data_IF_940958828617
#
_entry.id   IF_940958828617
#
_cell.length_a   1.000
_cell.length_b   1.000
_cell.length_c   1.000
_cell.angle_alpha   90.00
_cell.angle_beta   90.00
_cell.angle_gamma   90.00
#
_symmetry.space_group_name_H-M   'P 1'
#
loop_
_entity.id
_entity.type
_entity.pdbx_description
1 polymer ?
#
# COMPACT_ATOMS: atom_id res chain seq x y z
N UNK A 1 -79.12 16.02 8.60
CA UNK A 1 -77.81 15.99 9.34
C UNK A 1 -76.88 15.43 8.28
N UNK A 2 -76.22 16.32 8.27
CA UNK A 2 -74.81 16.56 7.34
C UNK A 2 -73.84 16.44 8.35
N UNK A 3 -73.24 15.51 8.14
CA UNK A 3 -71.59 15.24 8.79
C UNK A 3 -70.38 16.19 8.12
N UNK A 4 -69.65 16.54 8.74
CA UNK A 4 -68.79 17.31 8.57
C UNK A 4 -67.59 17.06 8.42
N UNK A 5 -66.73 16.11 7.60
CA UNK A 5 -65.47 15.60 7.87
C UNK A 5 -64.32 16.35 7.66
N UNK A 6 -63.17 16.91 9.05
CA UNK A 6 -62.53 17.96 9.09
C UNK A 6 -61.21 16.94 8.30
N UNK A 7 -60.33 17.18 7.37
CA UNK A 7 -59.56 16.65 6.58
C UNK A 7 -58.22 17.49 7.62
N UNK A 8 -57.60 16.59 8.57
CA UNK A 8 -56.39 17.42 8.52
C UNK A 8 -54.85 17.00 7.61
N UNK A 9 -55.00 17.79 7.09
CA UNK A 9 -53.54 17.66 6.76
C UNK A 9 -52.05 18.04 7.29
N UNK A 10 -51.17 17.13 7.66
CA UNK A 10 -49.89 17.46 8.44
C UNK A 10 -49.04 17.56 7.61
N UNK A 11 -48.86 18.79 7.60
CA UNK A 11 -47.53 19.35 6.64
C UNK A 11 -46.26 19.02 7.25
N UNK A 12 -45.59 17.65 6.59
CA UNK A 12 -43.78 17.43 7.22
C UNK A 12 -43.10 18.41 6.78
N UNK A 13 -42.80 19.39 7.31
CA UNK A 13 -42.13 20.30 6.93
C UNK A 13 -40.35 19.25 6.97
N UNK A 14 -39.99 18.48 6.13
CA UNK A 14 -38.59 18.03 5.42
C UNK A 14 -37.69 19.24 6.22
N UNK A 15 -36.68 19.43 7.62
CA UNK A 15 -36.02 20.45 7.45
C UNK A 15 -34.66 19.26 7.06
N UNK A 16 -34.00 19.57 6.11
CA UNK A 16 -32.81 19.24 5.05
C UNK A 16 -31.72 19.71 6.41
N UNK A 17 -31.18 19.34 7.21
CA UNK A 17 -30.26 19.28 7.82
C UNK A 17 -29.14 19.17 6.64
N UNK A 18 -28.63 20.07 6.53
CA UNK A 18 -27.21 20.28 5.41
C UNK A 18 -25.81 19.92 6.50
N UNK A 19 -25.67 18.92 6.23
CA UNK A 19 -24.15 18.72 6.92
C UNK A 19 -23.34 19.43 6.08
N UNK A 20 -22.26 20.28 6.29
CA UNK A 20 -21.81 21.15 5.70
C UNK A 20 -20.73 20.14 6.44
N UNK A 21 -19.25 19.60 5.61
CA UNK A 21 -18.34 19.37 5.67
C UNK A 21 -17.69 20.45 6.54
N UNK A 22 -17.05 20.24 7.17
CA UNK A 22 -16.28 21.22 8.19
C UNK A 22 -14.73 21.21 6.79
N UNK A 23 -14.66 22.69 6.46
CA UNK A 23 -13.06 22.58 5.95
C UNK A 23 -12.33 22.10 7.04
N UNK A 24 -11.39 21.13 6.62
CA UNK A 24 -10.52 20.78 7.16
C UNK A 24 -8.50 20.51 6.24
N UNK A 25 -7.94 20.96 7.24
CA UNK A 25 -6.62 20.97 7.12
C UNK A 25 -5.93 19.98 7.62
N UNK A 26 -4.85 19.40 6.65
CA UNK A 26 -3.96 18.41 7.08
C UNK A 26 -2.38 18.79 6.45
N UNK A 27 -1.47 17.73 6.95
CA UNK A 27 -0.24 17.57 6.88
C UNK A 27 -0.07 16.69 6.47
N UNK A 28 0.14 15.73 5.16
CA UNK A 28 0.34 14.06 4.94
C UNK A 28 2.07 14.58 4.95
N UNK A 29 2.04 13.26 5.59
CA UNK A 29 4.12 12.65 5.25
C UNK A 29 4.08 11.58 5.09
N UNK A 30 5.34 10.82 4.66
CA UNK A 30 5.26 9.36 4.79
C UNK A 30 5.61 9.01 6.28
N UNK A 31 4.61 8.01 6.43
CA UNK A 31 4.33 7.76 7.91
C UNK A 31 5.71 6.61 7.97
N UNK A 32 6.17 5.79 6.82
CA UNK A 32 7.29 4.90 7.79
C UNK A 32 8.59 5.72 8.46
N UNK A 33 8.75 7.17 7.55
CA UNK A 33 9.87 7.93 7.98
C UNK A 33 10.56 8.70 6.67
N UNK A 34 11.74 9.03 6.75
CA UNK A 34 12.80 9.41 6.06
C UNK A 34 14.20 8.80 6.42
N UNK A 35 15.22 9.22 5.32
CA UNK A 35 16.61 8.52 5.79
C UNK A 35 17.12 10.16 5.97
N UNK A 36 18.09 10.11 6.82
CA UNK A 36 19.03 11.76 7.14
C UNK A 36 19.13 12.09 5.76
N UNK A 37 19.56 11.52 4.83
CA UNK A 37 20.22 12.66 3.41
C UNK A 37 19.07 12.61 2.56
N UNK A 38 18.25 12.28 2.18
CA UNK A 38 17.13 11.32 1.46
C UNK A 38 16.20 13.04 1.24
N UNK A 39 15.71 13.12 0.04
CA UNK A 39 14.60 13.81 -0.02
C UNK A 39 13.35 13.91 1.01
N UNK A 40 12.95 14.69 1.60
CA UNK A 40 11.86 14.91 2.46
C UNK A 40 10.66 15.70 2.12
N UNK A 41 9.47 15.86 1.85
CA UNK A 41 8.82 16.51 1.52
C UNK A 41 7.59 15.84 2.53
N UNK A 42 6.52 16.61 3.23
CA UNK A 42 5.43 16.62 3.22
C UNK A 42 4.63 17.63 2.17
N UNK A 43 3.45 17.18 2.87
CA UNK A 43 2.26 18.08 1.73
C UNK A 43 1.24 18.38 2.26
N UNK A 44 0.93 19.69 2.60
CA UNK A 44 -0.24 20.49 3.20
C UNK A 44 -1.27 20.33 2.54
N UNK A 45 -2.40 19.96 2.82
CA UNK A 45 -3.96 19.70 1.96
C UNK A 45 -5.02 20.67 2.73
N UNK A 46 -5.54 21.38 1.84
CA UNK A 46 -7.05 21.55 2.66
C UNK A 46 -8.07 22.00 1.60
N UNK A 47 -9.07 21.36 1.68
CA UNK A 47 -10.36 21.42 1.21
C UNK A 47 -11.12 22.31 1.08
N UNK A 48 -10.77 23.50 1.51
CA UNK A 48 -11.39 24.83 2.19
C UNK A 48 -12.08 25.30 0.71
N UNK A 49 -13.17 26.25 1.07
CA UNK A 49 -13.81 26.82 -0.06
C UNK A 49 -13.00 27.52 -0.84
N UNK A 50 -12.02 28.43 -0.39
CA UNK A 50 -11.21 29.43 -0.78
C UNK A 50 -9.92 28.84 -0.87
N UNK A 51 -8.92 28.96 -1.65
CA UNK A 51 -7.41 28.49 -1.54
C UNK A 51 -6.73 29.58 -1.03
N UNK A 52 -5.82 29.11 0.07
CA UNK A 52 -5.32 30.12 0.71
C UNK A 52 -3.36 29.50 0.74
N UNK A 53 -2.64 30.55 0.79
CA UNK A 53 -1.02 30.32 0.79
C UNK A 53 -0.70 29.83 1.90
N UNK A 54 0.48 29.03 1.84
CA UNK A 54 1.24 28.61 3.31
C UNK A 54 2.24 29.31 2.98
N UNK A 55 2.70 30.48 3.50
CA UNK A 55 4.34 31.40 3.26
C UNK A 55 5.67 30.63 3.53
N UNK A 56 4.87 29.48 4.48
CA UNK A 56 6.11 29.19 5.62
C UNK A 56 5.68 27.89 6.24
N UNK A 57 6.54 27.08 7.15
CA UNK A 57 6.47 25.95 7.90
C UNK A 57 7.65 25.81 8.96
N UNK A 58 7.42 25.20 10.06
CA UNK A 58 8.32 25.09 10.52
C UNK A 58 8.51 23.31 11.47
N UNK A 59 10.05 22.80 11.19
CA UNK A 59 9.70 21.67 11.94
C UNK A 59 9.86 21.73 13.39
N UNK A 60 9.69 21.21 14.52
CA UNK A 60 9.55 21.20 15.77
C UNK A 60 10.25 20.02 16.40
N UNK A 61 10.93 19.60 17.43
CA UNK A 61 11.34 18.48 17.91
C UNK A 61 10.28 17.86 18.90
N UNK A 62 9.49 16.66 18.63
CA UNK A 62 8.54 16.31 19.49
C UNK A 62 8.65 15.74 20.91
N UNK A 63 10.26 16.03 21.31
CA UNK A 63 9.98 15.59 22.95
C UNK A 63 10.79 17.27 23.39
N UNK A 64 11.08 18.04 23.01
CA UNK A 64 11.22 19.10 23.45
C UNK A 64 10.55 20.10 23.11
N UNK A 65 9.68 20.48 21.98
CA UNK A 65 9.05 21.35 21.00
C UNK A 65 9.69 22.63 21.15
N UNK A 66 10.73 22.29 20.82
CA UNK A 66 11.58 23.37 19.93
C UNK A 66 11.62 23.46 18.33
N UNK A 67 11.65 24.50 17.50
CA UNK A 67 11.17 24.32 16.05
C UNK A 67 13.18 24.28 16.10
N UNK A 68 13.23 23.20 15.46
CA UNK A 68 14.91 23.02 14.88
C UNK A 68 14.88 23.52 13.62
N UNK A 69 13.86 23.38 12.62
CA UNK A 69 13.74 23.78 11.68
C UNK A 69 12.98 24.98 10.96
N UNK A 70 13.11 26.39 10.18
CA UNK A 70 12.54 26.95 9.95
C UNK A 70 12.70 27.06 8.02
N UNK A 71 11.20 27.16 7.53
CA UNK A 71 11.48 26.91 6.24
C UNK A 71 12.51 28.12 5.71
N UNK A 72 12.92 28.19 4.50
CA UNK A 72 13.53 29.05 3.53
C UNK A 72 12.01 29.21 2.52
N UNK A 73 12.07 30.65 1.48
CA UNK A 73 10.69 30.31 0.33
C UNK A 73 11.28 28.95 -0.35
N UNK A 74 12.36 29.00 -0.95
CA UNK A 74 12.47 28.22 -1.59
C UNK A 74 11.41 26.50 -1.33
N UNK A 75 11.63 26.28 -0.15
CA UNK A 75 11.23 24.91 0.89
C UNK A 75 9.59 24.67 0.28
N UNK A 76 8.76 26.01 0.27
CA UNK A 76 7.41 26.31 0.18
C UNK A 76 7.16 25.75 -1.56
N UNK A 77 6.22 25.03 -1.53
CA UNK A 77 5.92 24.94 -3.40
C UNK A 77 4.80 24.58 -3.10
N UNK A 78 3.63 25.89 -3.49
CA UNK A 78 2.60 25.66 -4.52
C UNK A 78 1.90 24.93 -5.52
N UNK A 79 1.35 24.05 -4.95
CA UNK A 79 1.16 22.79 -6.54
C UNK A 79 -0.42 23.06 -7.04
N UNK A 80 -1.24 24.06 -6.55
CA UNK A 80 -2.66 24.55 -6.99
C UNK A 80 -3.66 23.28 -6.38
N UNK A 81 -4.51 23.34 -7.31
CA UNK A 81 -6.03 22.50 -6.72
C UNK A 81 -5.71 21.23 -7.28
N UNK A 82 -6.19 20.17 -6.43
CA UNK A 82 -6.00 18.98 -6.86
C UNK A 82 -7.70 17.70 -6.52
N UNK A 83 -8.13 17.83 -7.07
CA UNK A 83 -9.50 17.23 -6.93
C UNK A 83 -10.65 17.99 -5.88
N UNK A 84 -10.85 17.91 -5.08
CA UNK A 84 -11.61 18.55 -3.81
C UNK A 84 -10.84 19.79 -2.79
N UNK A 85 -9.18 18.86 -3.17
CA UNK A 85 -8.48 19.90 -2.23
C UNK A 85 -7.74 21.13 -2.53
N UNK A 86 -8.40 22.21 -2.21
CA UNK A 86 -8.47 24.04 -3.08
C UNK A 86 -7.23 24.28 -2.53
N UNK A 87 -6.21 24.10 -1.76
CA UNK A 87 -5.18 24.01 -1.45
C UNK A 87 -4.52 22.86 -1.23
N UNK A 88 -3.35 22.86 -1.89
CA UNK A 88 -1.91 21.53 -1.75
C UNK A 88 -0.52 22.29 -2.32
N UNK A 89 0.38 21.92 -1.28
CA UNK A 89 1.93 22.95 -0.83
C UNK A 89 3.05 21.86 -0.73
N UNK A 90 3.78 21.76 -1.06
CA UNK A 90 4.91 21.11 -0.76
C UNK A 90 5.66 21.61 0.10
N UNK A 91 5.83 20.87 1.25
CA UNK A 91 7.13 21.27 2.04
C UNK A 91 8.37 20.61 2.15
N UNK A 92 9.38 21.32 2.06
CA UNK A 92 10.65 20.19 1.65
C UNK A 92 11.53 20.95 2.88
N UNK A 93 11.72 19.59 3.76
CA UNK A 93 12.46 19.51 4.88
C UNK A 93 14.23 18.94 4.74
N UNK A 94 14.18 19.03 3.68
CA UNK A 94 15.12 17.38 2.98
C UNK A 94 16.82 18.47 3.66
N UNK A 95 16.98 19.62 3.97
CA UNK A 95 18.33 20.38 4.98
C UNK A 95 18.24 19.61 6.18
N UNK A 96 17.17 19.56 6.86
CA UNK A 96 17.16 18.65 8.13
C UNK A 96 17.34 17.34 8.15
N UNK A 97 18.38 17.24 8.35
CA UNK A 97 19.74 15.83 8.45
C UNK A 97 19.76 15.18 9.98
N UNK A 98 19.26 15.53 11.41
CA UNK A 98 19.62 15.36 12.12
C UNK A 98 18.27 13.91 12.79
N UNK A 99 18.66 12.80 12.66
CA UNK A 99 18.25 11.75 13.59
C UNK A 99 17.31 12.47 14.88
N UNK A 100 15.74 11.50 14.69
CA UNK A 100 14.56 12.53 15.51
C UNK A 100 13.40 12.28 15.16
N UNK A 101 12.56 12.30 16.19
CA UNK A 101 11.30 12.36 16.06
C UNK A 101 10.20 13.98 15.83
N UNK A 102 10.11 14.40 15.02
CA UNK A 102 9.19 15.58 14.67
C UNK A 102 7.88 15.78 14.52
N UNK A 103 7.70 17.16 14.45
CA UNK A 103 6.73 17.56 13.75
C UNK A 103 6.78 18.97 12.56
N UNK A 104 6.03 18.56 11.60
CA UNK A 104 5.72 19.92 10.56
C UNK A 104 4.53 20.76 10.82
N UNK A 105 4.41 21.90 11.13
CA UNK A 105 3.89 23.08 11.59
C UNK A 105 3.51 23.88 10.21
N UNK A 106 2.34 23.97 9.80
CA UNK A 106 2.29 25.27 8.80
C UNK A 106 0.60 25.24 8.44
N UNK A 107 -0.11 26.34 8.28
CA UNK A 107 -1.29 27.26 8.32
C UNK A 107 -1.91 26.64 9.42
N UNK A 108 -1.52 26.53 10.75
CA UNK A 108 -1.76 26.51 11.80
C UNK A 108 -2.38 25.22 12.05
N UNK A 109 -2.27 23.81 11.28
CA UNK A 109 -2.16 22.29 11.20
C UNK A 109 -0.88 21.68 11.93
N UNK A 110 -1.02 20.31 12.33
CA UNK A 110 0.45 20.25 12.61
C UNK A 110 0.25 18.73 12.19
N UNK A 111 1.36 17.79 11.51
CA UNK A 111 1.45 16.21 11.56
C UNK A 111 1.34 15.54 12.01
N UNK A 112 1.16 14.42 12.00
CA UNK A 112 1.49 13.11 12.84
C UNK A 112 3.20 13.30 12.65
N UNK A 113 3.79 12.40 14.06
CA UNK A 113 4.82 12.15 14.11
C UNK A 113 5.67 11.75 12.96
N UNK A 114 6.57 12.89 13.05
CA UNK A 114 7.68 12.37 11.32
C UNK A 114 9.01 11.66 12.25
N UNK A 115 9.53 10.39 11.75
CA UNK A 115 10.85 9.97 11.86
C UNK A 115 11.72 10.40 10.87
N UNK A 116 13.04 10.66 11.42
CA UNK A 116 14.17 10.55 10.61
C UNK A 116 15.19 9.55 11.29
N UNK A 117 15.24 8.67 10.10
CA UNK A 117 16.47 7.77 10.82
C UNK A 117 17.02 7.06 9.67
N UNK A 118 18.17 6.47 9.99
CA UNK A 118 19.36 5.71 9.17
C UNK A 118 18.64 5.10 8.94
N UNK A 119 17.96 3.99 10.04
CA UNK A 119 16.99 2.95 9.76
C UNK A 119 15.27 3.11 9.84
N UNK A 120 14.95 4.20 8.91
CA UNK A 120 13.45 4.73 9.30
C UNK A 120 13.31 3.22 7.91
N UNK A 121 13.88 2.55 7.05
CA UNK A 121 13.19 0.97 6.37
C UNK A 121 13.75 0.01 6.38
N UNK A 122 14.70 -0.05 7.88
CA UNK A 122 14.94 -1.42 8.55
C UNK A 122 13.56 -2.31 8.89
N UNK A 123 13.54 -3.81 8.15
CA UNK A 123 12.64 -4.62 7.83
C UNK A 123 11.18 -4.31 7.29
N UNK A 124 11.21 -3.16 6.35
CA UNK A 124 10.18 -3.01 5.60
C UNK A 124 10.00 -3.67 4.27
N UNK A 125 11.20 -4.22 3.96
CA UNK A 125 11.47 -5.24 2.67
C UNK A 125 10.61 -6.39 3.17
N UNK A 126 10.89 -6.99 4.37
CA UNK A 126 10.10 -8.52 4.52
C UNK A 126 8.42 -8.37 4.99
N UNK A 127 8.67 -6.81 5.52
CA UNK A 127 7.31 -6.71 5.95
C UNK A 127 5.74 -6.70 4.79
N UNK A 128 6.85 -6.16 3.62
CA UNK A 128 5.97 -5.95 2.57
C UNK A 128 5.89 -7.38 1.85
N UNK A 129 7.05 -8.39 2.04
CA UNK A 129 7.20 -9.64 1.08
C UNK A 129 6.23 -10.52 1.97
N UNK A 130 5.61 -10.44 3.15
CA UNK A 130 4.31 -10.92 3.95
C UNK A 130 3.24 -10.43 3.37
N UNK A 131 3.00 -9.42 1.94
CA UNK A 131 1.78 -9.31 1.34
C UNK A 131 1.67 -10.66 0.20
N UNK A 132 2.70 -11.17 0.01
CA UNK A 132 3.31 -12.27 -1.23
C UNK A 132 3.19 -13.57 -0.95
N UNK A 133 3.38 -14.13 0.60
CA UNK A 133 2.97 -14.49 1.24
C UNK A 133 1.32 -15.06 1.43
N UNK A 134 0.93 -13.97 2.11
CA UNK A 134 -0.52 -14.16 1.98
C UNK A 134 -1.37 -14.23 0.54
N UNK A 135 -1.07 -14.19 -0.53
CA UNK A 135 -1.55 -14.50 -1.66
C UNK A 135 -1.13 -15.61 -2.19
N UNK A 136 -0.36 -16.46 -1.25
CA UNK A 136 -0.02 -17.88 -1.93
C UNK A 136 -1.48 -19.01 -2.19
N UNK A 137 -1.86 -19.29 -3.27
CA UNK A 137 -2.38 -20.63 -3.18
C UNK A 137 -1.67 -21.72 -3.34
N UNK A 138 -2.44 -22.65 -3.01
CA UNK A 138 -1.84 -23.95 -2.79
C UNK A 138 -2.12 -24.08 -0.78
N UNK A 139 -0.71 -24.26 -0.42
CA UNK A 139 -0.52 -24.21 1.14
C UNK A 139 -0.55 -22.14 1.20
N UNK A 140 -1.15 -21.97 2.46
CA UNK A 140 -1.34 -20.70 2.72
C UNK A 140 -0.77 -20.27 4.40
N UNK A 141 0.46 -19.73 4.38
CA UNK A 141 0.82 -19.81 5.67
C UNK A 141 0.29 -19.47 6.49
N UNK A 142 -0.68 -17.99 6.87
CA UNK A 142 -1.33 -17.68 7.05
C UNK A 142 -3.01 -18.26 8.27
N UNK A 143 -3.12 -18.36 6.71
CA UNK A 143 -4.79 -19.64 7.43
C UNK A 143 -4.32 -20.58 7.54
N UNK A 144 -3.06 -21.32 7.17
CA UNK A 144 -2.75 -22.24 7.77
C UNK A 144 -3.42 -23.62 7.12
N UNK A 145 -3.92 -23.49 6.11
CA UNK A 145 -4.78 -24.82 5.25
C UNK A 145 -4.58 -24.21 3.75
N UNK A 146 -4.99 -24.93 2.89
CA UNK A 146 -4.96 -25.16 1.59
C UNK A 146 -6.03 -24.51 0.69
N UNK A 147 -6.15 -23.67 -0.46
CA UNK A 147 -6.96 -23.34 -1.25
C UNK A 147 -6.56 -23.86 -2.83
N UNK A 148 -7.64 -24.41 -3.57
CA UNK A 148 -7.95 -24.04 -5.16
C UNK A 148 -6.66 -25.23 -5.33
N UNK A 149 -7.01 -26.52 -4.95
CA UNK A 149 -5.73 -27.49 -5.30
C UNK A 149 -6.81 -28.47 -5.49
N UNK A 150 -7.85 -28.30 -6.74
CA UNK A 150 -8.55 -28.65 -7.33
C UNK A 150 -8.76 -28.51 -8.64
N UNK A 151 -8.16 -26.94 -9.17
CA UNK A 151 -8.68 -26.04 -10.31
C UNK A 151 -7.88 -26.55 -11.05
N UNK A 152 -7.00 -27.41 -11.83
CA UNK A 152 -6.36 -27.83 -12.44
C UNK A 152 -6.58 -28.36 -13.68
N UNK A 153 -7.81 -28.10 -14.37
CA UNK A 153 -8.81 -28.52 -15.50
C UNK A 153 -8.45 -27.93 -16.41
N UNK A 154 -7.84 -28.43 -17.76
CA UNK A 154 -7.48 -28.18 -18.79
C UNK A 154 -8.47 -27.32 -19.37
N UNK A 155 -8.76 -26.20 -20.08
CA UNK A 155 -9.87 -26.05 -20.64
C UNK A 155 -9.36 -25.34 -22.57
N UNK A 156 -10.02 -25.27 -23.24
CA UNK A 156 -9.71 -24.61 -24.26
C UNK A 156 -8.50 -25.89 -25.35
N UNK A 157 -8.18 -26.90 -24.91
CA UNK A 157 -6.89 -27.57 -25.80
C UNK A 157 -7.72 -28.92 -26.37
N UNK A 158 -7.07 -28.78 -27.77
CA UNK A 158 -7.78 -29.54 -28.79
C UNK A 158 -8.13 -31.28 -28.41
N UNK A 159 -7.20 -31.58 -27.50
CA UNK A 159 -6.99 -32.98 -27.56
C UNK A 159 -6.76 -33.86 -26.00
N UNK A 160 -6.65 -32.00 -24.98
CA UNK A 160 -6.54 -32.71 -23.38
C UNK A 160 -7.91 -31.45 -22.62
N UNK A 161 -9.06 -31.48 -23.29
CA UNK A 161 -10.12 -30.88 -22.85
C UNK A 161 -10.77 -31.83 -21.50
N UNK A 162 -10.84 -30.66 -20.48
CA UNK A 162 -11.21 -31.36 -19.07
C UNK A 162 -10.18 -32.36 -18.61
N UNK A 163 -9.27 -32.83 -18.79
CA UNK A 163 -7.87 -33.27 -18.30
C UNK A 163 -7.35 -32.40 -16.65
N UNK A 164 -7.47 -33.15 -15.72
CA UNK A 164 -6.81 -32.60 -14.25
C UNK A 164 -5.43 -32.76 -15.02
N UNK A 165 -4.56 -31.63 -14.04
CA UNK A 165 -3.16 -31.62 -14.47
C UNK A 165 -2.98 -30.66 -12.36
N UNK A 166 -1.89 -31.31 -11.95
CA UNK A 166 -1.28 -30.11 -10.52
C UNK A 166 -0.42 -29.29 -10.88
N UNK A 167 -1.45 -27.56 -10.76
CA UNK A 167 -1.12 -26.26 -10.42
C UNK A 167 -1.37 -25.93 -9.53
N UNK A 168 -1.25 -26.58 -8.17
CA UNK A 168 -0.93 -25.72 -6.96
C UNK A 168 -0.09 -24.96 -7.09
N UNK A 169 -0.06 -23.54 -6.25
CA UNK A 169 1.22 -23.22 -5.71
C UNK A 169 0.79 -21.72 -6.28
N UNK A 170 1.73 -20.90 -6.12
CA UNK A 170 1.94 -19.54 -7.11
C UNK A 170 0.98 -18.63 -6.12
N UNK A 171 0.67 -17.81 -6.63
CA UNK A 171 -0.36 -16.30 -5.85
C UNK A 171 -1.70 -15.98 -6.09
N UNK A 172 -2.57 -15.73 -5.87
CA UNK A 172 -3.78 -15.05 -6.39
C UNK A 172 -3.91 -13.66 -6.75
N UNK A 173 -4.15 -13.13 -8.02
CA UNK A 173 -3.19 -11.78 -8.69
C UNK A 173 -4.62 -10.43 -8.65
N UNK A 174 -5.84 -11.12 -7.59
CA UNK A 174 -6.78 -10.16 -6.87
C UNK A 174 -7.81 -10.66 -5.93
N UNK A 175 -9.10 -10.23 -5.85
CA UNK A 175 -9.91 -10.78 -4.61
C UNK A 175 -10.58 -11.95 -5.23
N UNK A 176 -11.01 -11.87 -6.74
CA UNK A 176 -11.04 -12.86 -7.97
C UNK A 176 -10.53 -14.20 -7.20
N UNK A 177 -9.17 -14.27 -6.62
CA UNK A 177 -8.08 -15.92 -6.61
C UNK A 177 -8.16 -16.09 -7.98
N UNK A 178 -8.26 -15.64 -9.00
CA UNK A 178 -7.42 -15.74 -10.39
C UNK A 178 -6.06 -15.85 -10.24
N UNK A 179 -5.04 -16.90 -11.01
CA UNK A 179 -3.96 -16.70 -11.38
C UNK A 179 -3.47 -16.60 -12.85
N UNK A 180 -2.35 -15.78 -12.93
CA UNK A 180 -1.99 -15.41 -14.49
C UNK A 180 -0.72 -15.53 -14.42
N UNK A 181 -0.29 -16.55 -15.14
CA UNK A 181 1.21 -16.13 -15.48
C UNK A 181 1.81 -15.22 -15.89
N UNK A 182 1.58 -14.75 -16.16
CA UNK A 182 2.18 -13.24 -16.77
C UNK A 182 2.05 -11.96 -15.59
N UNK A 183 1.32 -11.69 -14.82
CA UNK A 183 1.39 -11.15 -13.55
C UNK A 183 2.60 -11.91 -12.55
N UNK A 184 2.65 -13.22 -12.37
CA UNK A 184 3.27 -14.10 -11.79
C UNK A 184 5.13 -13.93 -12.02
N UNK A 185 5.54 -14.19 -13.20
CA UNK A 185 6.41 -14.00 -13.79
C UNK A 185 6.99 -12.72 -13.58
N UNK A 186 6.57 -10.97 -14.05
CA UNK A 186 6.47 -10.19 -13.57
C UNK A 186 6.71 -10.12 -12.09
N UNK A 187 6.34 -10.46 -11.00
CA UNK A 187 6.35 -10.55 -9.43
C UNK A 187 7.43 -11.23 -9.02
N UNK A 188 7.85 -12.37 -9.73
CA UNK A 188 9.39 -12.74 -9.69
C UNK A 188 10.27 -11.89 -10.36
N UNK A 189 10.42 -11.54 -11.41
CA UNK A 189 11.52 -10.47 -11.89
C UNK A 189 11.48 -8.97 -11.01
N UNK A 190 10.54 -8.68 -10.47
CA UNK A 190 10.61 -7.56 -9.69
C UNK A 190 11.34 -7.84 -8.05
N UNK A 191 10.90 -9.46 -7.61
CA UNK A 191 11.29 -9.63 -6.44
C UNK A 191 13.26 -9.89 -6.82
N UNK A 192 13.55 -10.79 -8.13
CA UNK A 192 15.15 -10.64 -8.33
C UNK A 192 15.43 -9.47 -8.57
N UNK A 193 15.03 -8.51 -8.92
CA UNK A 193 15.51 -7.69 -8.78
C UNK A 193 15.75 -6.67 -7.82
N UNK A 194 14.54 -6.55 -6.93
CA UNK A 194 15.03 -5.93 -5.63
C UNK A 194 15.87 -6.33 -4.83
N UNK A 195 16.01 -8.43 -4.69
CA UNK A 195 17.07 -8.71 -4.12
C UNK A 195 18.73 -8.65 -4.68
N UNK A 196 18.46 -8.28 -5.53
CA UNK A 196 19.89 -8.48 -6.80
C UNK A 196 20.19 -6.44 -5.84
N UNK A 197 19.52 -5.58 -6.03
CA UNK A 197 19.43 -4.40 -6.04
C UNK A 197 20.25 -4.16 -4.63
N UNK A 198 19.68 -4.95 -3.81
CA UNK A 198 20.36 -4.55 -1.67
C UNK A 198 20.10 -5.90 -1.30
N UNK A 199 20.48 -7.15 -1.48
CA UNK A 199 20.13 -8.13 -1.16
C UNK A 199 20.37 -8.07 0.87
N UNK A 200 20.68 -6.98 1.50
CA UNK A 200 20.92 -7.15 2.56
C UNK A 200 19.49 -6.31 3.46
N UNK A 201 18.71 -6.15 2.74
CA UNK A 201 17.52 -5.60 2.95
C UNK A 201 16.65 -6.86 3.71
N UNK A 202 17.06 -8.07 3.19
CA UNK A 202 15.78 -9.37 3.02
C UNK A 202 16.35 -10.40 4.23
N UNK A 203 15.84 -10.55 5.42
CA UNK A 203 16.30 -11.49 6.09
C UNK A 203 15.88 -13.09 5.99
N UNK A 204 15.64 -13.92 6.92
CA UNK A 204 15.91 -15.56 6.46
C UNK A 204 15.05 -15.46 8.01
N UNK A 205 14.04 -15.07 7.82
CA UNK A 205 12.92 -15.20 8.97
C UNK A 205 11.85 -16.53 9.09
N UNK A 206 11.91 -17.13 8.03
CA UNK A 206 10.39 -17.67 7.36
C UNK A 206 11.32 -18.89 7.00
N UNK A 207 10.67 -20.36 6.96
CA UNK A 207 11.24 -21.37 6.02
C UNK A 207 10.61 -21.30 4.69
N UNK A 208 10.69 -22.48 4.25
CA UNK A 208 10.03 -22.48 2.38
C UNK A 208 9.03 -22.21 2.14
N UNK A 209 8.00 -23.19 3.25
CA UNK A 209 7.16 -22.84 3.21
C UNK A 209 5.91 -22.22 3.67
N UNK A 210 6.59 -20.88 4.13
CA UNK A 210 6.18 -19.63 4.68
C UNK A 210 6.36 -19.50 6.19
N UNK A 211 6.06 -20.54 7.27
CA UNK A 211 6.26 -20.87 8.33
C UNK A 211 7.48 -20.45 9.49
N UNK A 212 7.25 -19.88 10.09
CA UNK A 212 8.46 -19.26 10.68
C UNK A 212 9.35 -19.65 11.39
N UNK A 213 10.32 -19.46 10.94
CA UNK A 213 12.13 -20.34 11.30
C UNK A 213 13.19 -19.47 10.00
N UNK A 214 14.26 -19.70 9.97
CA UNK A 214 15.87 -19.43 8.75
C UNK A 214 15.50 -20.78 8.78
N UNK A 215 16.21 -21.25 7.29
CA UNK A 215 16.46 -22.49 7.05
C UNK A 215 17.97 -21.97 5.63
N UNK A 216 18.22 -20.89 6.41
CA UNK A 216 20.05 -20.61 5.72
C UNK A 216 19.96 -19.35 4.58
N UNK A 217 18.00 -19.56 3.68
CA UNK A 217 18.29 -18.88 2.29
C UNK A 217 17.39 -17.56 2.83
N UNK A 218 17.44 -16.26 2.16
CA UNK A 218 16.89 -15.41 2.19
C UNK A 218 15.35 -15.75 1.69
N UNK A 219 14.21 -15.09 2.86
CA UNK A 219 13.08 -15.23 2.52
C UNK A 219 12.29 -14.73 1.17
N UNK A 220 12.88 -13.81 0.58
CA UNK A 220 12.72 -13.42 -0.61
C UNK A 220 12.82 -14.50 -1.58
N UNK A 221 13.67 -15.45 -1.91
CA UNK A 221 14.50 -16.27 -2.39
C UNK A 221 13.55 -17.41 -2.30
N UNK A 222 13.36 -18.09 -1.68
CA UNK A 222 11.99 -18.65 -0.67
C UNK A 222 10.71 -18.18 -1.77
N UNK A 223 10.51 -16.95 -1.54
CA UNK A 223 8.90 -16.46 -2.33
C UNK A 223 9.14 -16.77 -3.94
N UNK A 224 10.49 -16.43 -4.31
CA UNK A 224 10.62 -16.65 -5.77
C UNK A 224 10.66 -17.90 -6.31
N UNK A 225 10.75 -18.75 -5.40
CA UNK A 225 11.32 -20.16 -5.35
C UNK A 225 9.56 -20.91 -5.76
N UNK A 226 8.68 -20.35 -4.67
CA UNK A 226 7.35 -20.53 -4.54
C UNK A 226 6.49 -19.98 -5.71
N UNK A 227 6.86 -19.51 -6.47
CA UNK A 227 6.46 -18.83 -7.67
C UNK A 227 6.74 -19.48 -8.82
N UNK A 228 7.98 -19.84 -9.25
CA UNK A 228 8.84 -20.14 -10.36
C UNK A 228 8.20 -21.74 -10.42
N UNK A 229 8.35 -22.78 -8.73
CA UNK A 229 8.00 -24.05 -9.16
C UNK A 229 6.33 -24.01 -9.70
N UNK A 230 5.47 -23.05 -9.20
CA UNK A 230 4.27 -22.64 -10.11
C UNK A 230 4.04 -22.68 -11.65
N UNK A 231 5.00 -21.72 -11.97
CA UNK A 231 5.39 -21.37 -13.28
C UNK A 231 6.13 -22.62 -14.00
N UNK A 232 6.63 -23.51 -13.54
CA UNK A 232 7.00 -25.01 -13.88
C UNK A 232 5.73 -25.59 -14.16
N UNK A 233 4.92 -26.00 -13.27
CA UNK A 233 3.58 -26.51 -13.29
C UNK A 233 2.65 -26.16 -14.08
N UNK A 234 2.79 -24.55 -14.76
CA UNK A 234 1.87 -24.13 -15.82
C UNK A 234 2.63 -24.79 -17.10
N UNK A 235 4.06 -25.05 -17.21
CA UNK A 235 4.70 -25.26 -18.56
C UNK A 235 4.64 -27.16 -18.25
N UNK A 236 3.64 -28.21 -18.39
CA UNK A 236 4.36 -29.54 -18.03
C UNK A 236 5.19 -30.05 -19.13
N UNK A 237 4.74 -29.63 -20.32
CA UNK A 237 5.37 -30.47 -21.08
C UNK A 237 6.31 -29.46 -22.24
N UNK A 238 7.03 -30.18 -23.04
CA UNK A 238 7.26 -29.06 -24.33
C UNK A 238 6.74 -28.51 -24.97
N UNK A 239 6.24 -27.30 -25.52
CA UNK A 239 5.67 -26.10 -26.13
C UNK A 239 4.13 -26.34 -25.81
N UNK A 240 3.90 -27.26 -24.60
CA UNK A 240 2.62 -26.77 -23.67
C UNK A 240 2.87 -25.50 -22.62
N UNK A 241 1.72 -24.03 -22.85
CA UNK A 241 1.91 -23.41 -21.75
C UNK A 241 0.64 -22.84 -21.64
N UNK A 242 0.03 -23.18 -20.04
CA UNK A 242 -1.01 -22.50 -19.69
C UNK A 242 -1.06 -21.11 -19.25
N UNK A 243 -1.97 -20.31 -19.27
CA UNK A 243 -1.44 -18.85 -19.17
C UNK A 243 -2.33 -18.42 -17.81
N UNK A 244 -3.39 -18.80 -17.40
CA UNK A 244 -4.09 -18.79 -16.31
C UNK A 244 -4.62 -19.86 -15.67
N UNK A 245 -5.05 -19.73 -14.24
CA UNK A 245 -6.56 -20.31 -13.82
C UNK A 245 -7.00 -19.61 -13.50
N UNK A 246 -8.43 -19.90 -14.02
CA UNK A 246 -10.09 -19.23 -13.46
C UNK A 246 -11.18 -19.71 -13.41
#
# INVERSE_FOLDING_TARGET
>A
MKSFRLSLLAAFSLMAVSFQAKAGEWIRINQVGYLPDASKVAVYVSNDVEPHEIPSFSVVDASTGETVYASRPEDVRNTGVMGELKTTVRLDFSALTAEGNYFIVAGGSKSSVVRISAGAYDGAADFVLNYMRQQRCGWNPFMRDSCHVKDGYIRYHPTKEGQWIDVRGGWHDASDCLQYTTTSANAIYQMMFAYQSNPEAFGDEYLADGTPGGNGIPDIIDEIYWGLDWLDRMNPEPGEFYNQIA
#
